data_IF_869908939653
#
_entry.id   IF_869908939653
#
_cell.length_a   1.000
_cell.length_b   1.000
_cell.length_c   1.000
_cell.angle_alpha   90.00
_cell.angle_beta   90.00
_cell.angle_gamma   90.00
#
_symmetry.space_group_name_H-M   'P 1'
#
loop_
_entity.id
_entity.type
_entity.pdbx_description
1 polymer ?
#
# COMPACT_ATOMS: atom_id res chain seq x y z
N UNK A 1 -2.03 -14.92 -10.04
CA UNK A 1 -2.28 -15.39 -12.07
C UNK A 1 -2.54 -14.03 -12.56
N UNK A 2 -1.54 -13.73 -13.41
CA UNK A 2 -1.85 -12.94 -14.30
C UNK A 2 -3.48 -12.38 -14.63
N UNK A 3 -4.01 -11.24 -14.32
CA UNK A 3 -5.00 -10.58 -14.69
C UNK A 3 -5.18 -11.28 -16.19
N UNK A 4 -5.64 -11.82 -16.85
CA UNK A 4 -6.27 -11.89 -18.21
C UNK A 4 -6.71 -10.68 -18.58
N UNK A 5 -6.78 -10.03 -20.05
CA UNK A 5 -6.90 -9.04 -20.73
C UNK A 5 -8.23 -9.44 -21.03
N UNK A 6 -9.47 -8.93 -21.09
CA UNK A 6 -10.67 -9.02 -21.78
C UNK A 6 -10.80 -8.22 -23.32
N UNK A 7 -11.10 -9.05 -23.49
CA UNK A 7 -12.26 -8.39 -24.66
C UNK A 7 -13.65 -7.81 -24.57
N UNK A 8 -14.33 -7.19 -25.41
CA UNK A 8 -15.86 -6.60 -25.66
C UNK A 8 -16.11 -8.01 -24.94
N UNK A 9 -16.56 -9.18 -24.84
CA UNK A 9 -17.14 -10.54 -24.90
C UNK A 9 -17.05 -10.31 -23.66
N UNK A 10 -15.93 -10.85 -23.03
CA UNK A 10 -15.50 -10.81 -21.51
C UNK A 10 -15.53 -9.79 -20.67
N UNK A 11 -15.93 -8.46 -20.98
CA UNK A 11 -16.24 -7.23 -20.28
C UNK A 11 -17.74 -7.41 -20.29
N UNK A 12 -18.47 -7.95 -21.47
CA UNK A 12 -19.71 -7.51 -21.20
C UNK A 12 -19.97 -9.10 -20.24
N UNK A 13 -19.83 -10.24 -20.26
CA UNK A 13 -19.44 -11.36 -19.31
C UNK A 13 -19.40 -10.66 -17.77
N UNK A 14 -18.34 -10.30 -17.57
CA UNK A 14 -18.00 -9.44 -16.45
C UNK A 14 -18.79 -8.26 -15.99
N UNK A 15 -19.22 -7.64 -16.40
CA UNK A 15 -20.28 -6.47 -16.04
C UNK A 15 -21.21 -7.25 -15.81
N UNK A 16 -21.84 -8.56 -16.19
CA UNK A 16 -23.47 -8.79 -15.91
C UNK A 16 -23.38 -9.54 -14.42
N UNK A 17 -21.72 -10.17 -14.09
CA UNK A 17 -20.94 -10.78 -13.13
C UNK A 17 -20.84 -10.28 -12.02
N UNK A 18 -20.23 -8.76 -12.37
CA UNK A 18 -19.99 -8.03 -10.69
C UNK A 18 -20.37 -7.78 -9.89
N UNK A 19 -19.45 -7.93 -8.66
CA UNK A 19 -19.91 -8.19 -7.43
C UNK A 19 -19.55 -6.55 -6.79
N UNK A 20 -20.62 -5.75 -6.36
CA UNK A 20 -19.76 -4.73 -5.12
C UNK A 20 -19.28 -4.71 -5.09
N UNK A 21 -19.14 -5.81 -3.97
CA UNK A 21 -17.56 -5.29 -3.30
C UNK A 21 -16.74 -5.97 -4.04
N UNK A 22 -16.66 -6.07 -5.63
CA UNK A 22 -15.22 -6.40 -5.91
C UNK A 22 -14.31 -4.88 -6.07
N UNK A 23 -13.05 -5.54 -5.40
CA UNK A 23 -11.66 -4.64 -5.13
C UNK A 23 -10.90 -4.72 -6.43
N UNK A 24 -10.99 -5.52 -7.60
CA UNK A 24 -9.48 -5.39 -8.50
C UNK A 24 -10.44 -5.01 -9.74
N UNK A 25 -9.73 -3.92 -10.53
CA UNK A 25 -9.50 -3.54 -11.30
C UNK A 25 -9.50 -4.62 -12.57
N UNK A 26 -10.42 -4.42 -13.64
CA UNK A 26 -10.07 -5.22 -14.80
C UNK A 26 -9.63 -4.53 -15.91
N UNK A 27 -8.67 -5.59 -16.55
CA UNK A 27 -8.10 -4.49 -17.73
C UNK A 27 -8.75 -5.05 -19.01
N UNK A 28 -9.43 -4.33 -20.20
CA UNK A 28 -9.67 -4.49 -21.20
C UNK A 28 -9.00 -4.35 -22.25
N UNK A 29 -9.06 -4.79 -23.52
CA UNK A 29 -7.93 -4.21 -24.53
C UNK A 29 -9.13 -4.54 -25.81
N UNK A 30 -9.13 -3.13 -26.26
CA UNK A 30 -10.12 -2.92 -27.86
C UNK A 30 -9.68 -3.40 -28.94
N UNK A 31 -9.88 -3.55 -29.61
CA UNK A 31 -9.71 -3.93 -31.59
C UNK A 31 -10.12 -2.60 -32.09
N UNK A 32 -9.58 -2.12 -32.78
CA UNK A 32 -9.40 -1.37 -33.99
C UNK A 32 -11.25 -1.66 -34.49
N UNK A 33 -11.77 -0.64 -34.38
CA UNK A 33 -13.45 -0.62 -34.91
C UNK A 33 -14.32 -0.95 -33.53
N UNK A 34 -13.95 -1.01 -32.76
CA UNK A 34 -14.75 -1.51 -31.56
C UNK A 34 -15.62 -0.09 -30.45
N UNK A 35 -14.69 0.89 -30.83
CA UNK A 35 -15.34 2.15 -30.55
C UNK A 35 -16.74 2.88 -30.14
N UNK A 36 -17.98 2.06 -31.50
CA UNK A 36 -19.00 2.52 -30.95
C UNK A 36 -19.87 1.45 -30.39
N UNK A 37 -19.36 0.15 -30.28
CA UNK A 37 -20.11 -1.03 -29.37
C UNK A 37 -19.82 -0.47 -28.44
N UNK A 38 -18.58 -0.26 -28.04
CA UNK A 38 -18.20 -0.15 -26.68
C UNK A 38 -18.76 0.67 -26.26
N UNK A 39 -19.16 1.93 -27.05
CA UNK A 39 -19.47 3.33 -26.31
C UNK A 39 -20.91 3.21 -25.98
N UNK A 40 -21.72 2.31 -26.95
CA UNK A 40 -23.14 2.15 -27.05
C UNK A 40 -22.81 1.02 -25.44
N UNK A 41 -22.53 0.03 -25.33
CA UNK A 41 -22.72 -0.94 -23.72
C UNK A 41 -22.44 0.01 -22.82
N UNK A 42 -21.10 0.74 -22.82
CA UNK A 42 -21.04 1.58 -21.55
C UNK A 42 -22.04 2.62 -21.15
N UNK A 43 -23.28 2.81 -22.22
CA UNK A 43 -24.12 3.74 -22.01
C UNK A 43 -25.30 3.02 -21.66
N UNK A 44 -25.49 1.57 -21.84
CA UNK A 44 -26.34 1.07 -21.89
C UNK A 44 -26.38 0.31 -20.54
N UNK A 45 -25.17 0.31 -19.97
CA UNK A 45 -25.11 -0.09 -18.47
C UNK A 45 -24.44 0.58 -17.46
N UNK A 46 -24.76 1.78 -18.02
CA UNK A 46 -24.58 3.18 -17.10
C UNK A 46 -22.87 3.55 -16.69
N UNK A 47 -22.24 2.58 -17.73
CA UNK A 47 -20.70 2.80 -17.02
C UNK A 47 -20.23 4.22 -17.38
N UNK A 48 -19.47 4.93 -16.70
CA UNK A 48 -18.79 5.90 -16.80
C UNK A 48 -17.13 6.13 -17.78
N UNK A 49 -17.69 6.66 -18.70
CA UNK A 49 -16.00 6.43 -19.32
C UNK A 49 -15.17 7.70 -19.33
N UNK A 50 -13.77 7.48 -18.72
CA UNK A 50 -13.11 8.46 -18.94
C UNK A 50 -11.31 8.27 -19.50
N UNK A 51 -11.25 9.41 -20.45
CA UNK A 51 -10.79 8.95 -21.77
C UNK A 51 -10.21 10.43 -21.61
N UNK A 52 -8.39 10.02 -21.50
CA UNK A 52 -7.75 10.93 -21.06
C UNK A 52 -6.47 10.57 -22.58
N UNK A 53 -6.52 9.53 -22.85
CA UNK A 53 -5.01 8.75 -23.58
C UNK A 53 -3.94 9.49 -24.50
N UNK A 54 -4.90 10.96 -25.29
CA UNK A 54 -4.05 11.94 -26.39
C UNK A 54 -3.49 12.69 -25.39
N UNK A 55 -3.46 13.00 -24.08
CA UNK A 55 -3.12 13.79 -23.21
C UNK A 55 -2.07 13.02 -22.06
N UNK A 56 -1.70 11.49 -22.11
CA UNK A 56 -1.50 10.42 -21.63
C UNK A 56 -0.15 10.24 -22.42
N UNK A 57 -0.35 10.83 -23.48
CA UNK A 57 0.30 10.20 -24.92
C UNK A 57 1.33 11.70 -25.11
N UNK A 58 0.70 12.81 -24.70
CA UNK A 58 1.80 13.80 -24.84
C UNK A 58 2.41 13.99 -24.23
N UNK A 59 2.20 13.86 -22.46
CA UNK A 59 2.99 13.33 -21.31
C UNK A 59 4.34 12.57 -21.47
N UNK A 60 4.16 11.66 -22.07
CA UNK A 60 5.01 10.39 -22.55
C UNK A 60 5.78 10.92 -23.26
N UNK A 61 4.96 11.47 -24.92
CA UNK A 61 6.56 12.79 -25.36
C UNK A 61 7.47 13.27 -24.97
N UNK A 62 6.75 14.58 -23.72
CA UNK A 62 7.59 15.00 -23.29
C UNK A 62 8.69 14.34 -22.24
N UNK A 63 8.22 12.89 -22.05
CA UNK A 63 9.51 12.21 -20.99
C UNK A 63 10.01 11.64 -21.88
N UNK A 64 9.81 10.91 -23.03
CA UNK A 64 10.61 10.52 -23.98
C UNK A 64 11.76 11.64 -24.88
N UNK A 65 11.10 12.64 -25.44
CA UNK A 65 11.58 13.95 -26.18
C UNK A 65 11.52 15.07 -24.99
N UNK A 66 12.06 15.55 -24.20
CA UNK A 66 12.64 16.19 -23.57
C UNK A 66 12.91 17.98 -24.20
N UNK A 67 13.94 17.53 -25.16
CA UNK A 67 14.71 18.30 -26.20
C UNK A 67 13.27 18.63 -27.40
N UNK A 68 13.00 17.89 -27.94
CA UNK A 68 12.26 17.84 -29.30
C UNK A 68 11.36 19.33 -28.69
N UNK A 69 10.61 19.83 -30.12
CA UNK A 69 10.24 20.73 -30.83
C UNK A 69 8.41 20.37 -29.94
N UNK A 70 7.36 21.36 -30.19
CA UNK A 70 6.02 20.87 -30.10
C UNK A 70 5.56 19.84 -30.97
N UNK A 71 6.23 20.07 -31.80
CA UNK A 71 5.66 19.59 -33.54
C UNK A 71 6.10 17.92 -33.29
N UNK A 72 7.35 18.09 -33.34
CA UNK A 72 7.73 16.38 -32.80
C UNK A 72 6.89 15.86 -31.80
N UNK A 73 6.41 16.35 -30.85
CA UNK A 73 5.93 15.57 -30.01
C UNK A 73 4.36 15.45 -30.06
N UNK A 74 3.56 16.24 -31.39
CA UNK A 74 1.92 16.12 -31.60
C UNK A 74 2.28 14.95 -33.20
N UNK A 75 3.91 14.98 -33.69
CA UNK A 75 3.82 13.74 -34.33
C UNK A 75 3.72 12.42 -33.76
N UNK A 76 4.47 12.52 -32.67
CA UNK A 76 4.77 11.09 -31.91
C UNK A 76 3.70 11.02 -31.30
N UNK A 77 2.51 11.56 -30.70
CA UNK A 77 0.83 11.45 -30.19
C UNK A 77 0.89 11.06 -31.63
N UNK A 78 0.29 11.10 -32.91
CA UNK A 78 -0.23 10.97 -34.11
C UNK A 78 0.33 9.46 -34.52
N UNK A 79 1.49 9.22 -34.64
CA UNK A 79 1.79 7.94 -35.03
C UNK A 79 1.82 6.98 -33.93
N UNK A 80 1.35 7.22 -32.84
CA UNK A 80 0.70 5.75 -31.51
C UNK A 80 -0.82 5.66 -32.01
N UNK A 81 -1.41 6.89 -32.00
CA UNK A 81 -3.11 6.68 -32.92
C UNK A 81 -2.68 5.61 -34.12
N UNK A 82 -1.69 6.39 -35.16
CA UNK A 82 -2.23 5.81 -36.61
C UNK A 82 -1.83 3.96 -36.15
N UNK A 83 -0.90 3.50 -35.54
CA UNK A 83 -0.34 2.70 -35.38
C UNK A 83 -1.48 1.56 -34.40
N UNK A 84 -2.15 2.25 -33.74
CA UNK A 84 -3.26 1.32 -33.01
C UNK A 84 -4.31 1.32 -33.62
N UNK A 85 -4.35 2.23 -35.38
CA UNK A 85 -5.44 2.44 -35.95
C UNK A 85 -6.70 2.72 -35.20
N UNK A 86 -7.08 3.26 -34.71
CA UNK A 86 -8.25 3.89 -33.65
C UNK A 86 -7.89 4.34 -32.10
N UNK A 87 -8.13 5.90 -31.78
CA UNK A 87 -7.98 6.29 -30.67
C UNK A 87 -8.05 4.93 -29.63
N UNK A 88 -9.43 4.33 -29.46
CA UNK A 88 -10.17 3.47 -28.38
C UNK A 88 -8.99 2.71 -28.24
N UNK A 89 -8.15 2.05 -29.42
CA UNK A 89 -7.47 1.04 -29.45
C UNK A 89 -5.78 1.34 -29.17
N UNK A 90 -5.49 2.27 -28.20
CA UNK A 90 -4.64 2.64 -27.78
C UNK A 90 -4.52 1.98 -26.31
N UNK A 91 -3.70 1.76 -26.08
CA UNK A 91 -3.08 1.24 -24.98
C UNK A 91 -4.21 -0.09 -24.10
N UNK A 92 -4.68 0.56 -23.05
CA UNK A 92 -5.80 -0.42 -22.63
C UNK A 92 -6.83 0.72 -21.56
N UNK A 93 -7.76 -0.01 -21.33
CA UNK A 93 -9.03 0.25 -20.60
C UNK A 93 -9.11 -0.34 -19.02
N UNK A 94 -8.96 0.42 -18.09
CA UNK A 94 -9.17 -0.32 -16.87
C UNK A 94 -10.33 0.01 -16.20
N UNK A 95 -11.17 -1.28 -16.42
CA UNK A 95 -12.81 -1.22 -15.37
C UNK A 95 -12.60 -1.38 -13.89
N UNK A 96 -13.11 -0.18 -13.34
CA UNK A 96 -13.47 0.02 -11.63
C UNK A 96 -15.19 -0.31 -11.55
N UNK A 97 -14.93 -1.79 -10.95
CA UNK A 97 -16.37 -1.99 -10.87
C UNK A 97 -17.42 -1.57 -9.66
N UNK A 98 -16.56 -0.82 -8.80
CA UNK A 98 -17.46 -0.43 -7.73
C UNK A 98 -17.44 1.07 -7.83
N UNK A 99 -17.01 1.42 -8.63
CA UNK A 99 -17.30 2.53 -9.25
C UNK A 99 -18.28 3.23 -11.01
N UNK A 100 -18.40 1.47 -11.09
CA UNK A 100 -19.21 1.35 -12.72
C UNK A 100 -18.14 2.60 -13.52
N UNK A 101 -16.94 2.40 -13.75
CA UNK A 101 -15.91 3.26 -14.17
C UNK A 101 -15.01 2.55 -15.17
N UNK A 102 -15.04 3.06 -16.53
CA UNK A 102 -13.80 2.70 -17.04
C UNK A 102 -13.07 3.98 -17.89
N UNK A 103 -11.43 3.59 -17.66
CA UNK A 103 -10.46 4.54 -17.46
C UNK A 103 -9.63 4.29 -18.58
N UNK A 104 -9.13 4.91 -19.46
CA UNK A 104 -8.52 4.79 -20.65
C UNK A 104 -6.91 5.03 -20.26
N UNK A 105 -6.05 4.39 -20.64
CA UNK A 105 -5.14 4.62 -20.23
C UNK A 105 -4.18 4.00 -21.00
N UNK A 106 -2.35 4.44 -20.72
CA UNK A 106 -1.22 3.58 -21.87
C UNK A 106 -1.11 2.23 -21.24
N UNK A 107 -0.52 1.71 -21.97
CA UNK A 107 -0.42 0.17 -21.80
C UNK A 107 0.55 0.25 -20.46
N UNK A 108 0.46 -1.10 -19.96
CA UNK A 108 1.73 -1.50 -19.05
C UNK A 108 2.87 -0.79 -18.79
N UNK A 109 3.80 -1.08 -19.79
CA UNK A 109 4.72 -0.48 -19.90
C UNK A 109 5.09 0.60 -19.90
N UNK A 110 4.20 1.43 -20.68
CA UNK A 110 4.47 2.91 -20.97
C UNK A 110 4.09 3.71 -19.71
N UNK A 111 2.83 3.05 -19.01
CA UNK A 111 2.31 3.90 -17.99
C UNK A 111 3.27 3.60 -17.04
N UNK A 112 4.22 2.44 -16.78
CA UNK A 112 4.97 2.47 -15.34
C UNK A 112 6.10 3.42 -15.60
N UNK A 113 6.70 3.66 -17.12
CA UNK A 113 7.57 4.23 -17.69
C UNK A 113 7.38 5.78 -17.43
N UNK A 114 5.62 6.53 -17.28
CA UNK A 114 5.65 7.39 -17.26
C UNK A 114 4.84 7.97 -15.64
N UNK A 115 4.43 6.80 -14.61
CA UNK A 115 4.10 7.21 -13.53
C UNK A 115 5.10 7.47 -12.48
N UNK A 116 6.32 6.52 -12.92
CA UNK A 116 8.06 6.43 -12.23
C UNK A 116 8.63 7.71 -12.99
N UNK A 117 8.25 8.32 -14.09
CA UNK A 117 9.00 9.36 -14.83
C UNK A 117 10.02 10.41 -13.62
N UNK A 118 8.81 10.78 -12.47
CA UNK A 118 9.28 11.68 -11.21
C UNK A 118 9.97 11.74 -10.00
N UNK A 119 10.56 9.72 -10.23
CA UNK A 119 11.16 8.79 -9.42
C UNK A 119 12.21 8.90 -9.54
N UNK A 120 12.81 9.32 -10.92
CA UNK A 120 14.29 9.60 -11.74
C UNK A 120 15.11 10.35 -10.53
N UNK A 121 16.69 9.99 -10.73
CA UNK A 121 17.89 10.42 -9.51
C UNK A 121 17.43 10.14 -8.42
N UNK A 122 15.89 10.00 -7.47
CA UNK A 122 15.91 9.31 -6.58
C UNK A 122 15.97 7.97 -6.31
N UNK A 123 15.42 7.27 -7.92
CA UNK A 123 15.17 5.72 -7.76
C UNK A 123 15.60 6.22 -9.44
N UNK A 124 16.87 5.13 -9.84
CA UNK A 124 17.32 5.03 -10.88
C UNK A 124 16.26 4.55 -11.96
N UNK A 125 16.52 3.85 -13.34
CA UNK A 125 15.74 3.82 -14.11
C UNK A 125 15.99 2.19 -14.11
N UNK A 126 16.99 1.53 -13.51
CA UNK A 126 17.11 0.17 -13.22
C UNK A 126 17.12 -0.13 -12.13
N UNK A 127 17.27 0.39 -11.00
CA UNK A 127 16.34 -0.10 -9.75
C UNK A 127 14.69 0.06 -9.33
N UNK A 128 14.32 1.12 -10.36
CA UNK A 128 13.05 1.03 -10.66
C UNK A 128 12.39 -0.27 -10.96
N UNK A 129 13.20 -0.87 -11.94
CA UNK A 129 12.74 -2.12 -12.79
C UNK A 129 13.04 -3.11 -11.78
N UNK A 130 14.22 -3.06 -11.08
CA UNK A 130 14.48 -4.28 -10.00
C UNK A 130 13.44 -4.60 -9.22
N UNK A 131 12.61 -2.78 -8.56
CA UNK A 131 11.75 -2.98 -7.66
C UNK A 131 10.10 -3.36 -8.23
N UNK A 132 10.26 -3.80 -9.51
CA UNK A 132 8.84 -4.21 -10.17
C UNK A 132 8.72 -5.61 -10.14
N UNK A 133 9.82 -5.93 -9.92
CA UNK A 133 10.16 -7.58 -9.56
C UNK A 133 9.67 -8.32 -8.05
N UNK A 134 9.34 -6.86 -7.09
CA UNK A 134 9.80 -7.35 -5.51
C UNK A 134 8.18 -7.93 -4.97
N UNK A 135 8.07 -8.08 -3.97
CA UNK A 135 6.56 -8.65 -3.60
C UNK A 135 6.35 -8.18 -1.57
N UNK A 136 5.72 -7.45 -1.36
CA UNK A 136 5.74 -6.83 0.08
C UNK A 136 4.38 -7.62 0.50
N UNK A 137 4.50 -7.60 1.46
CA UNK A 137 3.12 -7.87 2.60
C UNK A 137 2.99 -6.53 3.35
N UNK A 138 1.65 -6.55 3.74
CA UNK A 138 1.52 -5.49 5.09
C UNK A 138 0.58 -6.07 5.86
N UNK A 139 0.71 -6.04 6.90
CA UNK A 139 -0.23 -6.96 8.06
C UNK A 139 -0.85 -5.66 8.79
N UNK A 140 -1.64 -5.75 8.98
CA UNK A 140 -2.54 -4.96 9.45
C UNK A 140 -2.46 -2.97 8.70
N UNK A 141 -4.12 -2.68 8.56
CA UNK A 141 -3.95 -1.64 7.56
C UNK A 141 -5.18 -0.71 8.15
N UNK A 142 -4.67 -0.08 9.82
CA UNK A 142 -4.78 0.84 10.13
C UNK A 142 -3.94 1.81 9.51
N UNK A 143 -2.72 2.14 10.10
CA UNK A 143 -1.65 2.82 9.40
C UNK A 143 -0.64 2.33 8.29
N UNK A 144 -0.86 0.79 8.48
CA UNK A 144 -0.15 -0.17 7.74
C UNK A 144 -0.91 0.28 6.05
N UNK A 145 -2.45 0.64 6.00
CA UNK A 145 -2.67 1.38 4.85
C UNK A 145 -2.38 2.46 4.37
N UNK A 146 -1.69 3.32 5.01
CA UNK A 146 -0.92 4.44 4.33
C UNK A 146 0.36 4.23 3.90
N UNK A 147 0.94 3.06 4.93
CA UNK A 147 2.09 2.23 4.18
C UNK A 147 2.54 1.69 3.13
N UNK A 148 1.31 0.71 2.56
CA UNK A 148 0.97 -0.13 1.10
C UNK A 148 0.84 1.04 0.18
N UNK A 149 -0.07 2.22 0.29
CA UNK A 149 -0.31 3.18 -0.18
C UNK A 149 0.84 4.17 -1.09
N UNK A 150 1.41 4.44 -0.23
CA UNK A 150 2.78 5.10 -0.08
C UNK A 150 3.81 4.17 -1.05
N UNK A 151 4.28 2.54 -0.74
CA UNK A 151 4.67 1.54 -1.53
C UNK A 151 4.27 1.87 -2.67
N UNK A 152 2.57 1.87 -3.25
CA UNK A 152 2.14 1.49 -4.51
C UNK A 152 2.68 2.83 -5.25
N UNK A 153 2.61 3.90 -4.47
CA UNK A 153 2.47 5.31 -5.26
C UNK A 153 4.33 5.45 -5.39
N UNK A 154 5.14 4.93 -5.07
CA UNK A 154 6.32 5.02 -4.98
C UNK A 154 6.74 3.97 -6.15
N UNK A 155 6.41 2.83 -6.34
CA UNK A 155 6.14 1.77 -7.15
C UNK A 155 7.30 0.99 -6.71
N UNK A 156 7.56 0.70 -5.40
CA UNK A 156 8.76 0.05 -4.61
C UNK A 156 8.21 -1.37 -5.13
N UNK A 157 7.17 -2.37 -5.41
CA UNK A 157 7.18 -3.75 -5.51
C UNK A 157 6.32 -3.72 -6.90
N UNK A 158 6.15 -5.13 -7.77
CA UNK A 158 5.23 -5.44 -8.71
C UNK A 158 4.08 -6.03 -7.92
N UNK A 159 4.22 -6.51 -6.25
CA UNK A 159 3.23 -7.26 -5.83
C UNK A 159 3.12 -6.66 -4.56
N UNK A 160 1.40 -6.41 -4.19
CA UNK A 160 1.41 -6.16 -2.54
C UNK A 160 0.30 -7.30 -2.24
N UNK A 161 0.82 -7.51 -1.15
CA UNK A 161 0.24 -8.77 -0.40
C UNK A 161 -0.69 -7.77 1.05
N UNK A 162 -1.90 -8.06 1.03
CA UNK A 162 -2.56 -7.27 1.73
C UNK A 162 -3.70 -7.77 3.39
N UNK A 163 -3.40 -7.50 4.57
CA UNK A 163 -4.07 -8.74 5.66
C UNK A 163 -4.55 -7.61 6.33
N UNK A 164 -5.53 -8.25 6.60
CA UNK A 164 -6.42 -7.17 7.90
C UNK A 164 -8.33 -8.10 7.98
N UNK A 165 -8.72 -8.02 8.82
CA UNK A 165 -9.72 -8.49 9.42
C UNK A 165 -11.01 -7.15 9.65
N UNK A 166 -10.45 -6.05 10.16
CA UNK A 166 -11.44 -5.58 10.21
C UNK A 166 -11.95 -4.77 8.99
N UNK A 167 -13.20 -3.83 9.76
CA UNK A 167 -13.98 -3.17 8.84
C UNK A 167 -13.48 -1.39 9.08
N UNK A 168 -14.10 -1.08 8.45
CA UNK A 168 -14.03 0.97 8.58
C UNK A 168 -15.28 1.23 9.47
N UNK A 169 -14.91 1.92 10.43
CA UNK A 169 -15.56 2.26 11.21
C UNK A 169 -15.46 4.02 10.98
N UNK A 170 -16.12 5.12 11.66
CA UNK A 170 -16.88 6.06 11.53
C UNK A 170 -14.99 6.94 12.20
N UNK A 171 -14.77 6.84 13.51
CA UNK A 171 -13.84 6.69 14.37
C UNK A 171 -12.49 6.54 13.44
N UNK A 172 -12.42 5.86 12.42
CA UNK A 172 -11.26 5.64 11.42
C UNK A 172 -10.77 6.59 11.08
N UNK A 173 -12.05 7.50 9.84
CA UNK A 173 -11.93 8.52 9.56
C UNK A 173 -10.48 9.76 9.78
N UNK A 174 -10.94 9.91 11.13
CA UNK A 174 -9.32 10.76 11.65
C UNK A 174 -8.21 10.53 10.80
N UNK A 175 -7.85 9.16 10.65
CA UNK A 175 -6.58 8.45 10.21
C UNK A 175 -5.97 8.05 8.60
N UNK A 176 -7.35 7.09 8.72
CA UNK A 176 -7.42 6.18 7.50
C UNK A 176 -8.15 7.64 6.29
N UNK A 177 -7.40 7.48 4.71
CA UNK A 177 -7.88 7.46 3.67
C UNK A 177 -8.70 7.20 3.37
N UNK A 178 -9.93 7.24 3.27
CA UNK A 178 -11.50 6.49 3.16
C UNK A 178 -12.30 7.32 3.39
N UNK A 179 -13.24 7.54 2.43
CA UNK A 179 -14.93 7.99 2.37
C UNK A 179 -15.62 7.73 3.17
N UNK A 180 -16.79 8.66 3.56
CA UNK A 180 -17.59 8.08 4.40
C UNK A 180 -19.11 7.40 3.44
N UNK A 181 -18.71 6.87 2.17
CA UNK A 181 -19.22 5.91 1.38
C UNK A 181 -18.98 4.73 1.73
N UNK A 182 -17.60 4.64 2.12
CA UNK A 182 -16.85 3.24 2.50
C UNK A 182 -17.09 2.80 4.35
N UNK A 183 -17.82 3.30 4.27
CA UNK A 183 -17.99 3.10 6.49
C UNK A 183 -18.56 2.02 6.23
N UNK A 184 -17.97 0.59 7.03
CA UNK A 184 -18.53 -0.55 6.82
C UNK A 184 -17.82 -1.87 5.62
N UNK A 185 -16.59 -0.84 4.74
CA UNK A 185 -15.95 -1.82 3.85
C UNK A 185 -14.88 -2.67 4.95
N UNK A 186 -14.74 -3.81 4.39
CA UNK A 186 -13.35 -4.14 4.63
C UNK A 186 -12.12 -3.30 4.75
N UNK A 187 -10.90 -3.01 5.73
CA UNK A 187 -10.20 -2.45 5.62
C UNK A 187 -9.16 -2.65 4.47
N UNK A 188 -9.06 -4.05 3.90
CA UNK A 188 -8.20 -4.79 2.77
C UNK A 188 -9.36 -3.94 1.61
N UNK A 189 -10.11 -4.43 1.46
CA UNK A 189 -11.54 -3.90 0.09
C UNK A 189 -10.87 -2.24 -0.37
N UNK A 190 -11.01 -1.24 0.50
CA UNK A 190 -10.36 0.11 0.32
C UNK A 190 -9.28 0.34 0.15
N UNK A 191 -8.51 -0.15 0.98
CA UNK A 191 -6.85 -0.56 0.42
C UNK A 191 -6.41 -0.94 -1.19
N UNK A 192 -7.29 -2.13 -1.21
CA UNK A 192 -6.44 -2.06 -2.38
C UNK A 192 -7.64 -1.69 -3.90
N UNK A 193 -8.59 -1.05 -2.84
CA UNK A 193 -9.45 0.21 -3.68
C UNK A 193 -8.53 1.07 -4.49
N UNK A 194 -7.71 1.72 -3.26
CA UNK A 194 -6.97 2.86 -3.99
C UNK A 194 -5.39 2.67 -3.88
N UNK A 195 -4.95 1.32 -4.23
CA UNK A 195 -3.51 1.11 -4.49
C UNK A 195 -4.50 0.46 -6.46
N UNK A 196 -5.21 0.22 -6.58
CA UNK A 196 -6.21 0.00 -8.24
C UNK A 196 -6.27 1.51 -8.54
N UNK A 197 -6.62 2.47 -8.45
CA UNK A 197 -6.67 3.87 -8.63
C UNK A 197 -5.61 4.37 -8.67
N UNK A 198 -4.49 3.80 -8.14
CA UNK A 198 -3.17 4.26 -8.89
C UNK A 198 -2.48 3.39 -9.88
N UNK A 199 -2.76 2.60 -9.71
CA UNK A 199 -2.00 1.42 -10.96
C UNK A 199 -2.59 0.39 -10.86
N UNK A 200 -3.62 0.42 -11.87
CA UNK A 200 -4.75 -0.86 -12.11
C UNK A 200 -4.11 -2.20 -12.65
N UNK A 201 -2.35 -1.62 -13.16
CA UNK A 201 -1.72 -2.65 -13.45
C UNK A 201 -0.90 -3.62 -12.38
N UNK A 202 -0.85 -2.99 -11.00
CA UNK A 202 0.07 -3.56 -9.78
C UNK A 202 -0.97 -4.85 -9.28
N UNK A 203 0.13 -6.29 -9.20
CA UNK A 203 -0.93 -7.05 -8.36
C UNK A 203 -0.92 -6.96 -6.54
N UNK A 204 -2.13 -7.22 -6.65
CA UNK A 204 -2.82 -7.32 -5.36
C UNK A 204 -3.25 -8.55 -4.47
N UNK A 205 -2.94 -8.74 -3.60
CA UNK A 205 -3.11 -10.17 -3.04
C UNK A 205 -4.01 -9.61 -1.56
N UNK A 206 -4.89 -10.25 -1.28
CA UNK A 206 -5.70 -10.00 -0.29
C UNK A 206 -5.85 -11.22 0.81
N UNK A 207 -5.91 -10.97 2.21
CA UNK A 207 -6.21 -11.99 3.27
C UNK A 207 -7.37 -11.09 4.21
N UNK A 208 -8.39 -11.51 3.88
CA UNK A 208 -9.98 -10.51 4.26
C UNK A 208 -9.71 -11.25 5.67
N UNK A 209 -9.34 -12.04 6.56
CA UNK A 209 -9.72 -12.75 7.34
C UNK A 209 -8.63 -12.79 8.22
N UNK A 210 -7.47 -11.63 7.40
CA UNK A 210 -6.06 -12.02 8.42
C UNK A 210 -5.06 -12.60 8.63
N UNK A 211 -3.73 -12.38 8.99
CA UNK A 211 -3.27 -13.73 9.09
C UNK A 211 -3.17 -14.68 10.39
N UNK A 212 -3.03 -15.29 10.37
CA UNK A 212 -3.85 -16.33 12.01
C UNK A 212 -2.14 -17.79 11.56
N UNK A 213 -1.79 -18.30 12.64
CA UNK A 213 -0.69 -19.38 12.82
C UNK A 213 -1.05 -20.40 11.78
N UNK A 214 -2.29 -20.62 10.93
CA UNK A 214 -2.67 -21.84 10.39
C UNK A 214 -2.01 -21.06 8.67
N UNK A 215 -2.34 -19.53 8.38
CA UNK A 215 -2.10 -19.05 7.14
C UNK A 215 -0.99 -18.52 6.82
N UNK A 216 -0.18 -17.87 8.42
CA UNK A 216 1.26 -17.43 8.15
C UNK A 216 2.52 -17.38 7.09
N UNK A 217 2.13 -19.07 6.70
CA UNK A 217 3.17 -19.46 6.06
C UNK A 217 2.98 -19.04 4.86
N UNK A 218 1.70 -19.36 3.90
CA UNK A 218 0.97 -18.83 3.05
C UNK A 218 1.12 -17.16 2.64
N UNK A 219 1.17 -16.30 3.85
CA UNK A 219 1.06 -15.00 3.63
C UNK A 219 2.54 -14.54 3.49
N UNK A 220 3.81 -15.26 3.98
CA UNK A 220 4.78 -14.62 3.97
C UNK A 220 5.78 -15.66 2.78
N UNK A 221 4.77 -16.37 2.27
CA UNK A 221 5.70 -17.34 1.34
C UNK A 221 6.33 -15.99 -0.33
N UNK A 222 7.53 -15.92 -0.52
CA UNK A 222 7.64 -15.15 -1.42
C UNK A 222 7.86 -13.69 -1.11
N UNK A 223 7.87 -13.33 -0.51
CA UNK A 223 7.85 -11.83 0.29
C UNK A 223 9.56 -11.31 0.43
N UNK A 224 10.00 -10.35 0.03
CA UNK A 224 10.97 -9.46 0.15
C UNK A 224 10.97 -8.84 1.43
N UNK A 225 9.74 -8.11 1.68
CA UNK A 225 9.67 -7.68 2.69
C UNK A 225 7.95 -7.83 3.44
N UNK A 226 8.26 -7.31 4.88
CA UNK A 226 7.12 -7.34 5.58
C UNK A 226 6.73 -6.07 6.41
N UNK A 227 5.66 -5.42 6.11
CA UNK A 227 5.48 -3.89 6.90
C UNK A 227 4.45 -4.79 7.76
N UNK A 228 4.79 -4.69 9.30
CA UNK A 228 3.83 -5.14 10.11
C UNK A 228 3.53 -4.11 11.06
N UNK A 229 2.31 -3.64 10.93
CA UNK A 229 1.68 -3.13 11.38
C UNK A 229 0.10 -3.53 12.48
N UNK A 230 -0.01 -4.38 12.81
CA UNK A 230 -1.01 -5.16 13.19
C UNK A 230 -0.83 -5.17 15.01
N UNK A 231 -1.99 -4.77 15.48
CA UNK A 231 -2.08 -4.86 17.05
C UNK A 231 -2.02 -5.81 18.27
N UNK A 232 -2.13 -7.26 17.28
CA UNK A 232 -2.20 -8.71 17.84
C UNK A 232 -0.62 -8.71 18.61
N UNK A 233 0.06 -8.89 19.87
CA UNK A 233 1.14 -8.91 20.38
C UNK A 233 1.69 -10.12 19.92
N UNK A 234 0.76 -11.55 19.86
CA UNK A 234 0.87 -13.03 19.86
C UNK A 234 1.62 -12.86 18.09
N UNK A 235 0.52 -12.89 17.40
CA UNK A 235 0.94 -12.83 16.10
C UNK A 235 2.02 -12.03 15.74
N UNK A 236 2.41 -11.13 16.34
CA UNK A 236 3.51 -10.04 15.76
C UNK A 236 4.68 -10.90 16.12
N UNK A 237 4.54 -11.24 16.99
CA UNK A 237 5.72 -12.28 17.68
C UNK A 237 6.19 -13.43 16.60
N UNK A 238 4.98 -14.44 16.30
CA UNK A 238 4.83 -15.47 15.34
C UNK A 238 5.55 -14.84 14.05
N UNK A 239 4.95 -13.92 13.84
CA UNK A 239 5.57 -13.30 12.24
C UNK A 239 6.68 -13.11 12.27
N UNK A 240 7.46 -12.66 12.94
CA UNK A 240 9.01 -12.21 13.16
C UNK A 240 9.72 -13.19 12.87
N UNK A 241 9.60 -14.62 14.09
CA UNK A 241 9.85 -15.80 13.90
C UNK A 241 9.94 -16.20 12.82
N UNK A 242 9.10 -16.58 11.83
CA UNK A 242 9.28 -17.06 10.56
C UNK A 242 9.60 -16.35 9.69
N UNK A 243 9.03 -14.75 9.73
CA UNK A 243 9.87 -13.81 8.56
C UNK A 243 11.35 -14.06 8.67
N UNK A 244 12.04 -14.15 10.20
CA UNK A 244 13.28 -13.95 10.06
C UNK A 244 13.99 -15.81 9.70
N UNK A 245 12.86 -17.36 10.16
CA UNK A 245 13.43 -18.16 9.42
C UNK A 245 13.56 -18.00 7.90
N UNK A 246 12.88 -17.35 7.11
CA UNK A 246 12.52 -17.33 5.62
C UNK A 246 13.84 -15.99 5.05
N UNK A 247 14.59 -15.28 6.00
CA UNK A 247 14.92 -14.06 5.99
C UNK A 247 14.11 -12.84 4.95
N UNK A 248 13.16 -12.92 5.53
CA UNK A 248 12.39 -11.89 4.80
C UNK A 248 12.68 -10.20 6.02
N UNK A 249 13.09 -9.34 5.83
CA UNK A 249 13.11 -8.14 6.06
C UNK A 249 12.00 -8.00 6.98
N UNK A 250 11.82 -7.45 8.25
CA UNK A 250 10.58 -7.15 8.73
C UNK A 250 10.49 -5.31 9.03
N UNK A 251 9.61 -4.34 8.89
CA UNK A 251 9.52 -3.34 9.22
C UNK A 251 8.64 -2.35 9.90
N UNK A 252 8.60 -1.89 11.03
CA UNK A 252 7.11 -1.32 11.70
C UNK A 252 7.63 0.07 12.10
N UNK A 253 6.54 0.83 11.65
CA UNK A 253 6.78 2.05 12.14
C UNK A 253 5.31 2.95 13.04
N UNK A 254 5.47 2.97 14.73
CA UNK A 254 4.43 3.39 15.26
C UNK A 254 3.78 5.28 15.07
N UNK A 255 2.81 5.11 15.35
CA UNK A 255 2.23 6.35 15.39
C UNK A 255 2.05 7.46 16.39
N UNK A 256 3.68 6.90 17.15
CA UNK A 256 3.69 7.44 18.55
C UNK A 256 5.15 8.62 18.32
N UNK A 257 6.10 9.34 18.89
CA UNK A 257 7.14 9.79 18.22
C UNK A 257 7.75 9.37 17.33
N UNK A 258 7.06 9.06 16.01
CA UNK A 258 7.90 8.79 14.83
C UNK A 258 8.63 7.38 15.23
N UNK A 259 7.60 6.29 16.12
CA UNK A 259 8.79 5.17 16.41
C UNK A 259 8.76 4.20 15.09
N UNK A 260 10.22 4.04 14.82
CA UNK A 260 10.70 2.80 13.74
C UNK A 260 11.56 1.82 13.89
N UNK A 261 11.09 0.36 13.76
CA UNK A 261 11.72 -0.73 14.10
C UNK A 261 12.12 -1.57 12.53
N UNK A 262 13.46 -1.91 12.54
CA UNK A 262 13.87 -2.20 10.81
C UNK A 262 14.46 -3.68 11.64
N UNK A 263 14.25 -4.90 10.81
CA UNK A 263 14.31 -6.12 11.28
C UNK A 263 15.25 -6.89 9.83
N UNK A 264 16.23 -6.57 9.59
CA UNK A 264 16.60 -7.02 8.39
C UNK A 264 17.30 -7.94 8.06
N UNK A 265 16.68 -8.82 8.61
CA UNK A 265 16.92 -10.61 9.03
C UNK A 265 17.30 -10.83 7.81
N UNK A 266 16.96 -10.64 6.29
CA UNK A 266 18.11 -11.24 4.85
C UNK A 266 19.72 -10.87 5.56
N UNK A 267 20.41 -10.07 6.06
CA UNK A 267 21.15 -9.73 6.57
C UNK A 267 22.00 -9.99 7.83
N UNK A 268 20.76 -9.74 8.37
CA UNK A 268 21.01 -10.40 10.25
C UNK A 268 20.04 -11.58 10.84
N UNK A 269 19.95 -12.46 9.86
CA UNK A 269 19.67 -13.87 10.64
C UNK A 269 19.91 -14.21 11.93
N UNK A 270 20.47 -13.93 12.97
CA UNK A 270 21.00 -14.06 14.18
C UNK A 270 20.26 -13.05 14.88
N UNK A 271 19.76 -12.08 14.32
CA UNK A 271 19.06 -11.10 15.42
C UNK A 271 17.51 -11.35 15.73
N UNK A 272 17.76 -11.25 17.27
CA UNK A 272 16.50 -11.77 17.39
C UNK A 272 15.30 -10.86 17.76
N UNK A 273 14.16 -11.43 17.37
CA UNK A 273 12.20 -10.94 17.37
C UNK A 273 12.32 -9.75 18.22
N UNK A 274 11.80 -7.93 17.89
CA UNK A 274 11.78 -7.14 18.47
C UNK A 274 13.08 -6.65 18.98
N UNK A 275 14.27 -6.67 18.04
CA UNK A 275 15.72 -6.69 18.83
C UNK A 275 16.29 -6.99 19.87
N UNK A 276 15.81 -8.25 20.18
CA UNK A 276 15.83 -8.83 21.78
C UNK A 276 15.00 -8.21 22.85
N UNK A 277 14.32 -7.24 23.00
CA UNK A 277 13.58 -6.34 23.90
C UNK A 277 12.59 -7.14 24.76
N UNK A 278 12.03 -7.85 24.25
CA UNK A 278 11.25 -9.01 24.47
C UNK A 278 11.91 -10.30 24.84
N UNK A 279 12.15 -10.88 26.49
CA UNK A 279 12.82 -11.95 26.12
C UNK A 279 11.44 -13.33 26.60
N UNK A 280 10.70 -13.19 26.91
CA UNK A 280 9.22 -14.11 26.75
C UNK A 280 8.13 -13.99 25.49
N UNK A 281 7.81 -14.52 24.99
CA UNK A 281 6.39 -14.98 23.80
C UNK A 281 5.64 -13.92 24.29
N UNK A 282 4.80 -12.99 24.06
CA UNK A 282 3.74 -12.34 24.64
C UNK A 282 2.84 -13.73 24.99
N UNK A 283 1.54 -12.99 25.70
CA UNK A 283 0.66 -13.87 26.10
C UNK A 283 -0.63 -13.72 25.02
N UNK A 284 -1.54 -14.15 24.39
CA UNK A 284 -2.78 -13.88 24.01
C UNK A 284 -3.43 -12.53 24.73
N UNK A 285 -4.02 -11.79 24.56
CA UNK A 285 -4.75 -10.68 25.06
C UNK A 285 -5.15 -11.24 26.13
N UNK A 286 -6.49 -12.18 26.24
CA UNK A 286 -7.33 -12.18 27.07
C UNK A 286 -6.94 -13.07 28.36
N UNK A 287 -5.16 -13.05 28.38
CA UNK A 287 -4.21 -13.91 29.62
C UNK A 287 -3.64 -12.76 30.32
N UNK A 288 -4.27 -10.87 29.94
CA UNK A 288 -3.17 -10.17 30.66
C UNK A 288 -4.72 -9.92 31.33
N UNK A 289 -4.28 -9.45 32.63
CA UNK A 289 -5.51 -9.16 33.62
C UNK A 289 -6.49 -8.12 33.93
N UNK A 290 -5.51 -7.00 33.17
CA UNK A 290 -6.35 -5.49 32.63
C UNK A 290 -5.59 -4.88 31.22
N UNK A 291 -6.83 -4.19 30.67
CA UNK A 291 -6.30 -3.21 29.24
C UNK A 291 -4.82 -2.69 29.54
N UNK A 292 -4.96 -2.24 30.53
CA UNK A 292 -3.28 -1.64 30.72
C UNK A 292 -2.45 -2.47 31.00
N UNK A 293 -2.52 -3.91 31.65
CA UNK A 293 -1.13 -4.57 31.33
C UNK A 293 -0.88 -5.22 29.78
N UNK A 294 -2.19 -5.26 29.22
CA UNK A 294 -2.03 -5.56 27.69
C UNK A 294 -0.58 -4.15 27.04
N UNK A 295 -1.45 -3.19 27.12
CA UNK A 295 -0.82 -2.00 26.59
C UNK A 295 0.35 -2.05 27.26
N UNK A 296 0.96 -1.99 28.81
CA UNK A 296 2.46 -2.18 28.75
C UNK A 296 2.94 -2.74 28.16
N UNK A 297 2.87 -4.13 27.90
CA UNK A 297 3.27 -5.23 27.70
C UNK A 297 3.53 -5.18 25.70
N UNK A 298 2.39 -4.38 25.34
CA UNK A 298 2.72 -3.66 23.84
C UNK A 298 3.99 -2.81 23.97
N UNK A 299 4.15 -2.24 24.77
CA UNK A 299 5.02 -0.97 24.70
C UNK A 299 6.80 -1.52 25.20
N UNK A 300 6.71 -2.75 26.02
CA UNK A 300 7.60 -2.75 26.04
C UNK A 300 8.71 -3.09 25.45
N UNK A 301 8.36 -3.93 24.31
CA UNK A 301 9.26 -3.64 22.78
C UNK A 301 9.59 -2.30 22.19
N UNK A 302 8.88 -1.61 22.25
CA UNK A 302 8.99 0.25 22.04
C UNK A 302 9.94 1.09 22.58
N UNK A 303 11.05 0.20 23.35
CA UNK A 303 11.39 0.65 24.57
C UNK A 303 11.07 0.92 25.73
N UNK A 304 9.70 0.58 26.11
CA UNK A 304 8.97 0.66 27.47
C UNK A 304 8.14 1.84 27.66
N UNK A 305 7.32 2.08 28.40
CA UNK A 305 6.74 2.61 28.98
C UNK A 305 6.90 4.00 28.91
N UNK A 306 8.40 4.54 29.40
CA UNK A 306 9.38 5.90 29.59
C UNK A 306 9.17 6.78 27.95
N UNK A 307 9.27 5.51 27.10
CA UNK A 307 9.26 5.72 25.80
C UNK A 307 7.82 6.72 24.89
N UNK A 308 6.78 6.29 25.63
CA UNK A 308 5.74 6.95 25.18
C UNK A 308 5.29 8.25 25.73
N UNK A 309 5.25 9.53 25.44
CA UNK A 309 4.77 10.68 25.61
C UNK A 309 3.80 10.48 26.92
N UNK A 310 3.70 11.68 27.52
CA UNK A 310 3.39 11.32 28.80
C UNK A 310 1.86 11.92 28.69
N UNK A 311 1.42 12.59 27.23
CA UNK A 311 0.16 12.69 26.34
C UNK A 311 -0.72 11.14 26.43
N UNK A 312 -0.18 10.67 25.79
CA UNK A 312 0.26 8.80 25.40
C UNK A 312 -0.35 7.98 26.59
N UNK A 313 0.59 8.29 27.35
CA UNK A 313 1.06 7.84 28.92
C UNK A 313 -0.74 7.88 29.93
N UNK A 314 -0.90 9.16 29.96
CA UNK A 314 -2.30 9.80 30.36
C UNK A 314 -3.64 9.06 29.61
N UNK A 315 -3.44 9.13 28.31
CA UNK A 315 -4.65 8.49 27.44
C UNK A 315 -4.44 6.95 27.44
N UNK A 316 -3.52 6.34 27.43
CA UNK A 316 -4.01 4.53 28.12
C UNK A 316 -4.28 4.23 29.25
N UNK A 317 -3.44 5.09 30.20
CA UNK A 317 -4.38 4.82 31.31
C UNK A 317 -6.16 4.83 31.78
N UNK A 318 -6.76 5.55 30.44
CA UNK A 318 -7.80 6.20 30.40
C UNK A 318 -8.63 4.86 29.49
N UNK A 319 -8.23 3.78 28.73
CA UNK A 319 -8.55 3.40 27.79
C UNK A 319 -9.68 2.18 28.80
N UNK A 320 -10.73 1.74 28.40
CA UNK A 320 -11.73 1.07 28.64
C UNK A 320 -12.75 1.34 29.93
N UNK A 321 -11.98 3.07 30.48
CA UNK A 321 -12.65 3.51 31.59
C UNK A 321 -13.53 4.67 30.94
N UNK A 322 -12.73 6.10 29.99
CA UNK A 322 -13.52 7.23 29.23
C UNK A 322 -12.67 7.64 28.12
N UNK A 323 -11.99 6.48 27.39
CA UNK A 323 -11.76 6.66 26.39
C UNK A 323 -11.91 5.08 25.59
N UNK A 324 -12.55 4.44 24.17
CA UNK A 324 -12.77 3.50 23.65
C UNK A 324 -11.58 3.13 22.95
N UNK A 325 -10.22 3.71 22.97
CA UNK A 325 -9.19 2.91 22.43
C UNK A 325 -8.12 3.94 22.31
N UNK A 326 -6.90 3.82 21.65
CA UNK A 326 -5.66 4.56 21.93
C UNK A 326 -5.78 5.38 21.24
N UNK A 327 -5.37 6.71 21.22
CA UNK A 327 -5.72 8.68 20.52
C UNK A 327 -4.68 8.06 19.09
N UNK A 328 -4.96 8.27 18.34
CA UNK A 328 -3.95 8.30 16.78
C UNK A 328 -4.39 9.71 16.31
N UNK A 329 -3.20 9.87 15.34
CA UNK A 329 -3.53 11.07 14.29
C UNK A 329 -3.11 10.88 13.41
N UNK A 330 -3.54 11.62 12.04
CA UNK A 330 -3.72 11.47 10.72
C UNK A 330 -2.11 12.05 10.22
N UNK A 331 -1.11 13.33 11.07
CA UNK A 331 -0.18 13.33 11.26
C UNK A 331 0.48 12.02 11.33
N UNK A 332 0.63 11.55 12.19
CA UNK A 332 1.85 10.54 12.59
C UNK A 332 1.47 9.16 11.58
N UNK A 333 0.24 8.80 11.55
CA UNK A 333 -0.40 7.80 10.49
C UNK A 333 0.64 7.80 8.88
N UNK A 334 0.77 9.25 8.56
CA UNK A 334 1.34 9.77 7.32
C UNK A 334 3.14 10.27 7.56
N UNK A 335 3.43 9.84 8.64
CA UNK A 335 4.96 10.00 9.26
C UNK A 335 4.77 8.72 9.25
N UNK A 336 4.40 8.15 9.70
CA UNK A 336 5.15 6.57 9.68
C UNK A 336 4.91 5.97 8.01
N UNK A 337 3.76 6.32 7.68
CA UNK A 337 3.72 5.65 6.30
C UNK A 337 5.36 6.15 5.36
N UNK A 338 5.96 7.52 5.61
CA UNK A 338 6.90 8.14 4.82
C UNK A 338 8.40 7.86 5.40
N UNK A 339 8.17 7.46 6.57
CA UNK A 339 9.12 6.66 7.08
C UNK A 339 9.64 4.77 6.37
N UNK A 340 8.54 4.06 6.67
CA UNK A 340 8.36 3.19 6.13
C UNK A 340 8.34 3.14 4.42
N UNK A 341 8.30 3.97 3.46
CA UNK A 341 8.47 4.01 2.15
C UNK A 341 10.26 4.32 1.99
N UNK A 342 10.47 5.13 2.46
CA UNK A 342 12.15 5.22 2.86
C UNK A 342 13.15 3.96 2.93
N UNK A 343 12.62 3.33 4.21
CA UNK A 343 13.32 1.92 4.62
C UNK A 343 13.11 1.02 3.82
N UNK A 344 11.82 0.66 3.13
CA UNK A 344 10.95 -0.34 2.26
C UNK A 344 12.13 -0.61 0.86
N UNK A 345 12.14 0.98 0.02
CA UNK A 345 13.20 1.18 -0.94
C UNK A 345 14.32 0.47 -0.73
N UNK A 346 15.42 0.82 0.16
CA UNK A 346 16.48 0.54 0.44
C UNK A 346 16.76 -0.97 0.97
N UNK A 347 15.58 -1.62 1.43
CA UNK A 347 15.90 -2.95 1.85
C UNK A 347 15.68 -3.59 0.59
N UNK A 348 14.68 -3.37 -0.23
CA UNK A 348 14.40 -4.14 -1.64
C UNK A 348 15.48 -3.68 -2.62
N UNK A 349 15.91 -2.50 -2.74
CA UNK A 349 17.17 -2.55 -3.13
C UNK A 349 18.25 -3.18 -2.80
N UNK A 350 18.38 -3.66 -1.62
CA UNK A 350 19.65 -4.76 -1.53
C UNK A 350 20.85 -4.02 -0.20
N UNK A 351 20.37 -2.58 0.17
CA UNK A 351 20.90 -2.06 0.67
C UNK A 351 20.88 -2.26 2.43
N UNK A 352 22.38 -3.13 2.86
CA UNK A 352 22.53 -3.82 4.03
C UNK A 352 22.60 -2.66 5.11
N UNK A 353 21.13 -2.40 5.36
CA UNK A 353 20.90 -1.20 6.58
C UNK A 353 21.16 -2.32 8.02
N UNK A 354 21.65 -1.44 9.21
CA UNK A 354 21.81 -2.33 10.59
C UNK A 354 20.23 -2.15 11.33
N UNK A 355 20.44 -3.18 11.91
CA UNK A 355 19.04 -3.13 12.65
C UNK A 355 19.00 -1.78 13.69
N UNK A 356 17.98 -1.27 13.74
CA UNK A 356 17.23 -0.13 14.29
C UNK A 356 16.16 -0.34 15.10
N UNK A 357 15.77 0.54 16.49
CA UNK A 357 14.76 0.55 16.56
C UNK A 357 14.93 1.87 17.64
N UNK A 358 13.99 2.81 18.02
CA UNK A 358 13.96 3.89 18.00
C UNK A 358 12.94 5.48 17.45
N UNK A 359 13.10 6.07 18.30
CA UNK A 359 12.14 7.26 17.82
C UNK A 359 13.12 8.16 16.42
N UNK A 360 12.31 8.74 15.43
CA UNK A 360 12.59 10.07 14.68
C UNK A 360 11.63 10.80 15.28
N UNK A 361 11.61 11.06 16.87
CA UNK A 361 10.85 12.53 17.53
C UNK A 361 11.40 13.92 17.10
N UNK A 362 10.28 14.32 15.91
CA UNK A 362 10.38 15.95 15.34
C UNK A 362 10.60 16.87 16.37
N UNK A 363 9.63 16.55 18.00
CA UNK A 363 9.45 17.38 18.96
C UNK A 363 11.11 17.65 19.61
N UNK A 364 12.33 16.43 19.16
CA UNK A 364 13.70 16.83 19.60
C UNK A 364 14.20 18.18 18.95
N UNK A 365 13.64 18.39 17.28
CA UNK A 365 14.15 19.17 16.87
C UNK A 365 13.47 20.95 16.32
N UNK A 366 12.11 20.77 17.33
CA UNK A 366 11.24 21.68 17.34
C UNK A 366 11.20 22.32 18.79
N UNK A 367 11.84 22.48 19.52
CA UNK A 367 11.80 23.24 20.95
C UNK A 367 10.70 23.90 20.99
N UNK A 368 9.66 23.67 22.06
CA UNK A 368 9.22 25.02 22.38
C UNK A 368 9.76 25.86 23.28
N UNK A 369 9.89 27.30 23.47
CA UNK A 369 9.98 27.70 24.51
C UNK A 369 9.52 28.07 25.81
N UNK A 370 10.31 27.44 26.98
CA UNK A 370 9.09 27.69 28.23
C UNK A 370 8.36 28.99 28.06
N UNK A 371 7.03 28.74 27.79
CA UNK A 371 6.33 30.52 28.32
C UNK A 371 6.84 30.38 29.97
N UNK A 372 7.23 32.09 29.62
CA UNK A 372 7.82 32.54 31.19
C UNK A 372 6.55 32.64 32.25
#
# INVERSE_FOLDING_TARGET
MSATDLDMEGFARLVAAAPQSSWQARILRLAPGDSNRFTAFCREQRIVQSDTIERQLADLAQARLPAASPAERDQFVADAVAAAGDAVAVGAWAYLPWQATVVHLLDRDAYFELITNRNRDKITQAEQERLRTKRVGVLGLSVGGESAVTVAQEHLCGEIVLADFDRLDLSNLNRLQAGVDELGLRKTTIVARRIARIDPYLTVTVFEDGVTSSNLGTFLAGLDLLIEECDGLLIKHEVRLQARALGVNVVYAGDERGFLSVEPYAHWPTLRPFHGLVETPPLPRERYPTSIAFMKALTEWLGGWSNISERSQRSLACVGETLCGYPQLASEARYAAGQIGHVARRLLLGERLHPFVGNLDLAKYLPVEDAC
#
